data_IF_508043617705
#
_entry.id   IF_508043617705
#
_cell.length_a   1.000
_cell.length_b   1.000
_cell.length_c   1.000
_cell.angle_alpha   90.00
_cell.angle_beta   90.00
_cell.angle_gamma   90.00
#
_symmetry.space_group_name_H-M   'P 1'
#
loop_
_entity.id
_entity.type
_entity.pdbx_description
1 polymer ?
#
# COMPACT_ATOMS: atom_id res chain seq x y z
N UNK A 1 -13.77 -0.98 -3.67
CA UNK A 1 -13.33 0.15 -4.21
C UNK A 1 -12.48 -0.13 -4.88
N UNK A 2 -12.57 0.12 -6.31
CA UNK A 2 -11.05 0.12 -6.98
C UNK A 2 -10.04 0.74 -6.84
N UNK A 3 -8.78 0.36 -6.31
CA UNK A 3 -7.75 1.36 -6.01
C UNK A 3 -6.53 1.16 -6.83
N UNK A 4 -5.87 2.34 -7.03
CA UNK A 4 -4.43 2.64 -7.84
C UNK A 4 -3.18 3.16 -6.69
N UNK A 5 -2.39 2.75 -6.82
CA UNK A 5 -1.21 3.07 -6.00
C UNK A 5 0.08 3.81 -7.25
N UNK A 6 0.10 4.74 -6.53
CA UNK A 6 1.62 5.68 -6.96
C UNK A 6 3.36 5.56 -6.12
N UNK A 7 4.07 5.62 -6.53
CA UNK A 7 5.14 6.03 -5.41
C UNK A 7 6.05 7.25 -6.55
N UNK A 8 5.76 8.71 -5.67
CA UNK A 8 6.56 9.61 -6.17
C UNK A 8 7.44 9.94 -4.71
N UNK A 9 8.32 10.39 -5.06
CA UNK A 9 8.99 11.46 -4.41
C UNK A 9 8.98 10.58 -2.76
N UNK A 10 9.20 9.28 -2.33
CA UNK A 10 9.06 9.26 -1.51
C UNK A 10 7.47 8.71 -0.89
N UNK A 11 6.64 9.14 -1.23
CA UNK A 11 5.07 9.07 -0.95
C UNK A 11 4.63 7.67 -1.98
N UNK A 12 3.94 7.46 -1.58
CA UNK A 12 2.79 6.51 -1.67
C UNK A 12 1.46 7.27 -1.64
N UNK A 13 0.65 7.13 -2.91
CA UNK A 13 -0.38 8.05 -3.33
C UNK A 13 -1.42 6.54 -3.16
N UNK A 14 -2.56 6.71 -2.58
CA UNK A 14 -3.83 5.66 -2.95
C UNK A 14 -4.92 6.75 -3.60
N UNK A 15 -5.20 6.35 -4.63
CA UNK A 15 -6.22 6.54 -5.48
C UNK A 15 -7.59 5.91 -6.25
N UNK A 16 -9.14 6.57 -5.58
CA UNK A 16 -10.07 5.60 -6.43
C UNK A 16 -9.74 5.98 -8.20
N UNK A 17 -9.53 4.10 -8.18
CA UNK A 17 -9.51 3.77 -9.95
C UNK A 17 -10.66 4.31 -10.86
N UNK A 18 -11.40 4.82 -10.32
CA UNK A 18 -12.94 5.49 -10.99
C UNK A 18 -12.57 6.95 -11.56
N UNK A 19 -12.86 7.79 -10.32
CA UNK A 19 -11.99 9.30 -10.25
C UNK A 19 -10.95 9.83 -10.63
N UNK A 20 -9.77 8.96 -10.29
CA UNK A 20 -8.80 9.53 -10.45
C UNK A 20 -8.38 10.67 -9.37
N UNK A 21 -9.40 10.63 -8.33
CA UNK A 21 -8.94 11.15 -7.07
C UNK A 21 -7.92 10.66 -6.22
N UNK A 22 -7.02 11.36 -5.58
CA UNK A 22 -6.27 11.10 -4.32
C UNK A 22 -7.09 10.99 -3.17
N UNK A 23 -7.47 9.56 -2.61
CA UNK A 23 -8.27 9.24 -1.80
C UNK A 23 -7.17 9.38 -0.19
N UNK A 24 -5.75 8.95 -0.22
CA UNK A 24 -4.89 9.57 0.73
C UNK A 24 -3.56 9.34 0.45
N UNK A 25 -2.44 9.96 1.35
CA UNK A 25 -0.84 9.83 1.14
C UNK A 25 -0.37 9.86 1.93
N UNK A 26 0.60 8.81 2.00
CA UNK A 26 1.57 9.02 3.32
C UNK A 26 3.04 9.05 2.69
N UNK A 27 3.76 9.27 3.43
CA UNK A 27 5.37 8.72 3.32
C UNK A 27 6.11 7.38 3.71
N UNK A 28 7.18 6.84 2.83
CA UNK A 28 7.60 5.77 2.84
C UNK A 28 8.72 5.72 2.33
N UNK A 29 10.05 5.22 2.68
CA UNK A 29 10.94 4.91 2.19
C UNK A 29 11.25 3.61 1.16
N UNK A 30 9.59 2.45 1.22
CA UNK A 30 9.75 1.58 0.74
C UNK A 30 9.09 1.93 -0.52
N UNK A 31 9.37 0.97 -1.49
CA UNK A 31 9.68 1.37 -3.38
C UNK A 31 8.50 0.20 -3.78
N UNK A 32 8.19 -0.33 -3.47
CA UNK A 32 6.67 -1.42 -3.83
C UNK A 32 5.48 -1.64 -3.74
N UNK A 33 4.72 -1.42 -4.48
CA UNK A 33 3.03 -1.90 -3.76
C UNK A 33 2.42 -2.82 -4.33
N UNK A 34 1.50 -3.71 -3.58
CA UNK A 34 0.56 -4.29 -4.22
C UNK A 34 -0.91 -4.26 -3.70
N UNK A 35 -1.61 -4.63 -4.43
CA UNK A 35 -3.59 -4.30 -3.77
C UNK A 35 -3.92 -5.51 -3.72
N UNK A 36 -4.45 -5.70 -3.31
CA UNK A 36 -5.65 -6.55 -2.76
C UNK A 36 -6.71 -6.98 -3.89
N UNK A 37 -7.03 -7.89 -4.35
CA UNK A 37 -8.09 -8.42 -5.63
C UNK A 37 -9.71 -7.58 -5.24
N UNK A 38 -10.24 -6.87 -3.92
CA UNK A 38 -10.91 -6.33 -3.56
C UNK A 38 -10.37 -4.53 -3.27
N UNK A 39 -9.30 -4.71 -3.42
CA UNK A 39 -9.39 -3.45 -3.35
C UNK A 39 -8.67 -2.74 -1.73
N UNK A 40 -9.09 -3.51 -0.98
CA UNK A 40 -8.73 -2.93 0.61
C UNK A 40 -7.99 -3.18 1.77
N UNK A 41 -6.58 -3.86 0.78
CA UNK A 41 -5.33 -4.10 1.30
C UNK A 41 -3.86 -3.86 0.24
N UNK A 42 -3.29 -3.14 0.82
CA UNK A 42 -2.28 -2.28 0.14
C UNK A 42 -1.21 -2.90 1.12
N UNK A 43 0.02 -3.28 0.63
CA UNK A 43 1.07 -3.95 1.05
C UNK A 43 2.37 -2.90 0.37
N UNK A 44 3.09 -2.24 1.46
CA UNK A 44 4.09 -1.56 0.81
C UNK A 44 5.40 -2.03 1.34
N UNK A 45 6.18 -2.70 0.41
CA UNK A 45 7.57 -3.51 0.96
C UNK A 45 8.93 -2.94 -0.31
N UNK A 46 9.82 -2.99 0.56
CA UNK A 46 11.64 -2.38 -0.06
C UNK A 46 12.34 -3.68 0.38
N UNK A 47 13.48 -3.03 -0.01
CA UNK A 47 14.59 -4.35 -0.06
C UNK A 47 14.48 -5.20 1.90
N UNK A 48 14.40 -4.32 2.81
CA UNK A 48 14.46 -4.73 4.04
C UNK A 48 12.90 -5.60 4.51
N UNK A 49 13.23 -6.61 5.39
CA UNK A 49 11.89 -7.63 5.85
C UNK A 49 10.81 -6.83 6.56
N UNK A 50 10.83 -5.72 6.35
CA UNK A 50 9.48 -5.07 7.45
C UNK A 50 8.63 -4.65 6.01
N UNK A 51 7.17 -4.82 6.56
CA UNK A 51 6.44 -4.61 5.88
C UNK A 51 5.50 -3.72 6.46
N UNK A 52 4.85 -2.72 5.17
CA UNK A 52 3.38 -1.72 5.76
C UNK A 52 1.99 -2.52 5.47
N UNK A 53 1.67 -2.19 6.07
CA UNK A 53 0.00 -2.62 6.04
C UNK A 53 -0.85 -1.67 5.95
N UNK A 54 -1.71 -0.81 4.70
CA UNK A 54 -2.65 -0.44 4.47
C UNK A 54 -3.59 -0.40 4.37
N UNK A 55 -4.85 -0.64 5.34
CA UNK A 55 -6.02 -0.67 5.11
C UNK A 55 -6.92 0.88 4.24
N UNK A 56 -7.08 0.24 2.80
CA UNK A 56 -7.60 1.39 1.84
C UNK A 56 -8.29 2.27 2.15
N UNK A 57 -9.53 1.61 3.32
CA UNK A 57 -10.72 2.29 3.67
C UNK A 57 -10.59 3.10 5.02
N UNK A 58 -9.85 2.19 5.86
CA UNK A 58 -9.94 2.78 7.34
C UNK A 58 -8.70 3.93 7.16
N UNK A 59 -8.16 3.90 6.62
CA UNK A 59 -6.46 4.36 6.27
C UNK A 59 -5.77 4.55 7.31
N UNK A 60 -5.57 3.19 8.57
CA UNK A 60 -5.11 2.86 9.30
C UNK A 60 -3.84 1.90 8.48
N UNK A 61 -2.09 2.55 9.34
CA UNK A 61 -1.58 1.55 8.81
C UNK A 61 -1.25 1.00 10.14
N UNK A 62 -0.19 -0.50 9.57
CA UNK A 62 0.41 -1.84 10.35
C UNK A 62 1.60 -2.03 10.06
N UNK A 63 2.43 -2.21 10.96
CA UNK A 63 4.26 -2.58 10.35
C UNK A 63 3.79 -3.95 11.11
N UNK A 64 4.37 -4.55 10.07
CA UNK A 64 4.86 -6.13 10.51
C UNK A 64 6.15 -6.88 10.05
N UNK A 65 6.66 -6.74 11.39
CA UNK A 65 8.58 -7.60 11.20
C UNK A 65 8.33 -9.64 10.73
N UNK A 66 9.36 -9.69 9.22
CA UNK A 66 9.15 -10.97 9.18
C UNK A 66 7.95 -11.95 8.58
N UNK A 67 7.53 -11.02 7.55
CA UNK A 67 6.51 -11.78 6.86
C UNK A 67 7.35 -12.31 5.18
N UNK A 68 7.13 -13.57 5.26
CA UNK A 68 7.68 -14.44 3.96
C UNK A 68 6.81 -13.71 2.59
N UNK A 69 7.16 -13.42 1.32
CA UNK A 69 6.55 -13.33 -0.20
C UNK A 69 5.08 -14.10 0.10
N UNK A 70 5.54 -15.26 0.57
CA UNK A 70 4.79 -16.50 0.10
C UNK A 70 3.42 -16.27 1.22
N UNK A 71 3.53 -15.52 2.47
CA UNK A 71 2.23 -14.98 3.14
C UNK A 71 1.15 -13.87 2.74
N UNK A 72 1.78 -13.91 1.68
CA UNK A 72 1.11 -12.48 0.84
C UNK A 72 0.63 -12.95 -0.44
N UNK A 73 0.86 -14.07 -0.76
CA UNK A 73 -0.35 -14.66 -1.95
C UNK A 73 -1.43 -15.30 -1.70
#
# INVERSE_FOLDING_TARGET
MRVITTIIDQQVGIFDAKSFACTNRYHSLKFNTIVSPDGKLLVVFGYNPEYLFVDAQSRKVSMFDDLSIEDLV
#
